data_IF_126972604881
#
_entry.id   IF_126972604881
#
_cell.length_a   1.000
_cell.length_b   1.000
_cell.length_c   1.000
_cell.angle_alpha   90.00
_cell.angle_beta   90.00
_cell.angle_gamma   90.00
#
_symmetry.space_group_name_H-M   'P 1'
#
loop_
_entity.id
_entity.type
_entity.pdbx_description
1 polymer ?
#
# COMPACT_ATOMS: atom_id res chain seq x y z
N UNK A 1 -12.88 5.56 -4.04
CA UNK A 1 -12.10 6.04 -3.63
C UNK A 1 -11.76 6.74 -2.16
N UNK A 2 -12.65 7.88 -2.26
CA UNK A 2 -13.19 8.41 -0.73
C UNK A 2 -12.94 7.69 -0.12
N UNK A 3 -13.34 6.11 0.46
CA UNK A 3 -13.09 5.46 1.77
C UNK A 3 -11.69 5.16 1.61
N UNK A 4 -11.30 4.90 0.62
CA UNK A 4 -9.65 4.54 0.70
C UNK A 4 -9.19 6.01 1.71
N UNK A 5 -9.11 7.21 1.34
CA UNK A 5 -8.69 8.42 1.63
C UNK A 5 -9.09 8.69 2.89
N UNK A 6 -10.09 8.09 2.97
CA UNK A 6 -10.41 8.34 4.68
C UNK A 6 -9.50 7.12 5.41
N UNK A 7 -9.64 6.35 5.36
CA UNK A 7 -8.37 4.86 5.88
C UNK A 7 -7.53 5.73 6.20
N UNK A 8 -6.58 5.94 5.35
CA UNK A 8 -5.44 6.76 5.04
C UNK A 8 -5.12 8.16 5.62
N UNK A 9 -6.57 8.60 5.40
CA UNK A 9 -6.56 10.22 6.49
C UNK A 9 -6.65 9.25 8.26
N UNK A 10 -6.94 8.60 8.55
CA UNK A 10 -7.07 8.37 9.51
C UNK A 10 -5.71 7.83 10.45
N UNK A 11 -5.26 6.72 9.33
CA UNK A 11 -3.70 6.31 9.51
C UNK A 11 -2.85 7.55 10.01
N UNK A 12 -3.07 8.36 8.94
CA UNK A 12 -2.04 9.79 9.55
C UNK A 12 -1.97 10.57 10.67
N UNK A 13 -3.61 10.51 11.13
CA UNK A 13 -3.84 11.37 12.26
C UNK A 13 -3.89 10.91 13.56
N UNK A 14 -3.78 9.29 13.69
CA UNK A 14 -3.68 8.50 14.58
C UNK A 14 -2.15 8.80 15.25
N UNK A 15 -0.95 9.19 14.16
CA UNK A 15 0.49 9.27 14.31
C UNK A 15 1.32 10.51 14.52
N UNK A 16 2.09 10.32 14.89
CA UNK A 16 3.20 11.69 14.49
C UNK A 16 2.60 12.33 13.51
N UNK A 17 3.64 13.18 12.95
CA UNK A 17 3.60 13.69 11.20
C UNK A 17 4.90 13.13 10.30
N UNK A 18 4.57 12.08 9.62
CA UNK A 18 5.53 11.51 9.16
C UNK A 18 5.30 10.25 9.00
N UNK A 19 4.62 10.03 10.34
CA UNK A 19 4.03 8.40 10.60
C UNK A 19 3.04 8.20 10.25
N UNK A 20 2.41 6.48 10.31
CA UNK A 20 1.33 6.03 10.44
C UNK A 20 0.78 5.21 11.19
N UNK A 21 -0.31 5.20 11.74
CA UNK A 21 -0.83 3.92 12.57
C UNK A 21 -2.19 3.68 12.13
N UNK A 22 -2.37 2.54 11.91
CA UNK A 22 -3.69 1.91 11.34
C UNK A 22 -3.93 0.20 12.13
N UNK A 23 -4.57 0.28 13.23
CA UNK A 23 -5.05 -1.51 13.59
C UNK A 23 -5.86 -2.32 12.70
N UNK A 24 -5.61 -3.61 12.74
CA UNK A 24 -6.58 -4.91 12.17
C UNK A 24 -7.92 -4.29 11.90
N UNK A 25 -8.52 -3.72 13.36
CA UNK A 25 -10.24 -2.96 13.55
C UNK A 25 -10.73 -2.26 12.79
N UNK A 26 -9.58 -1.09 12.06
CA UNK A 26 -9.56 0.04 11.91
C UNK A 26 -10.08 -0.29 9.78
N UNK A 27 -9.39 -1.45 9.85
CA UNK A 27 -9.70 -2.49 8.14
C UNK A 27 -11.03 -2.84 8.10
N UNK A 28 -11.86 -3.54 9.69
CA UNK A 28 -12.55 -4.70 9.58
C UNK A 28 -13.62 -3.82 9.54
N UNK A 29 -13.82 -2.46 9.45
CA UNK A 29 -14.97 -1.84 9.90
C UNK A 29 -15.76 -1.93 8.36
N UNK A 30 -17.01 -2.66 8.24
CA UNK A 30 -17.52 -3.10 7.06
C UNK A 30 -17.64 -1.82 5.95
N UNK A 31 -17.71 -0.21 6.73
CA UNK A 31 -18.30 0.87 5.32
C UNK A 31 -17.04 1.12 5.21
N UNK A 32 -15.28 0.63 5.52
CA UNK A 32 -14.53 1.45 4.68
C UNK A 32 -14.29 1.40 3.50
N UNK A 33 -14.05 -0.19 3.01
CA UNK A 33 -12.95 -0.88 2.21
C UNK A 33 -14.02 -2.26 1.55
N UNK A 34 -15.20 -1.80 1.63
CA UNK A 34 -16.18 -2.82 1.05
C UNK A 34 -15.75 -2.89 -0.91
N UNK A 35 -16.14 -1.67 -1.36
CA UNK A 35 -15.38 -1.97 -2.73
C UNK A 35 -14.01 -2.51 -3.60
N UNK A 36 -12.77 -1.78 -2.06
CA UNK A 36 -11.66 -2.05 -3.09
C UNK A 36 -11.44 -3.83 -2.94
N UNK A 37 -10.15 -4.05 -3.85
CA UNK A 37 -9.82 -4.87 -3.70
C UNK A 37 -8.83 -5.15 -3.04
N UNK A 38 -8.23 -6.27 -2.56
CA UNK A 38 -6.82 -6.62 -1.16
C UNK A 38 -6.17 -7.42 -2.12
N UNK A 39 -4.86 -7.12 -2.07
CA UNK A 39 -3.25 -7.70 -1.96
C UNK A 39 -2.88 -8.33 -0.88
N UNK A 40 -2.77 -9.15 -0.23
CA UNK A 40 -2.21 -9.39 1.00
C UNK A 40 -0.72 -9.86 0.52
N UNK A 41 0.39 -8.62 0.95
CA UNK A 41 2.01 -9.16 0.81
C UNK A 41 2.10 -10.38 2.33
N UNK A 42 2.48 -11.03 2.44
CA UNK A 42 2.98 -11.47 3.39
C UNK A 42 4.33 -11.49 3.60
N UNK A 43 5.11 -11.50 5.01
CA UNK A 43 6.34 -10.66 5.05
C UNK A 43 7.15 -12.18 5.29
N UNK A 44 8.12 -12.40 4.57
CA UNK A 44 8.74 -13.56 4.24
C UNK A 44 9.85 -14.27 5.94
N UNK A 45 9.97 -13.32 6.54
CA UNK A 45 10.60 -13.60 7.84
C UNK A 45 9.27 -14.22 8.75
N UNK A 46 8.20 -13.62 9.09
CA UNK A 46 7.49 -14.36 9.91
C UNK A 46 7.57 -16.02 9.89
N UNK A 47 6.79 -16.48 11.07
CA UNK A 47 6.33 -18.00 11.22
C UNK A 47 5.13 -18.38 10.24
N UNK A 48 5.27 -19.40 9.80
CA UNK A 48 3.51 -20.21 9.51
C UNK A 48 2.77 -20.01 10.13
N UNK A 49 2.83 -19.66 11.52
CA UNK A 49 1.28 -19.70 12.27
C UNK A 49 0.93 -18.34 11.96
N UNK A 50 2.06 -17.28 11.81
CA UNK A 50 1.37 -15.74 11.92
C UNK A 50 0.93 -15.62 10.99
N UNK A 51 1.76 -15.86 9.82
CA UNK A 51 1.06 -16.27 8.19
C UNK A 51 -0.53 -16.71 8.25
N UNK A 52 -0.52 -17.83 8.56
CA UNK A 52 -1.82 -18.30 8.40
C UNK A 52 -3.03 -17.56 9.49
N UNK A 53 -2.55 -17.02 10.43
CA UNK A 53 -3.56 -16.43 11.32
C UNK A 53 -3.94 -14.90 10.25
N UNK A 54 -2.82 -13.82 9.51
CA UNK A 54 -3.09 -13.14 9.09
C UNK A 54 -3.70 -13.23 7.91
N UNK A 55 -3.50 -14.06 7.25
CA UNK A 55 -4.43 -14.56 5.69
C UNK A 55 -5.91 -15.26 6.26
N UNK A 56 -5.93 -16.48 7.56
CA UNK A 56 -7.32 -16.18 7.83
C UNK A 56 -8.49 -15.02 7.96
N UNK A 57 -8.13 -13.75 8.99
CA UNK A 57 -8.23 -13.36 9.04
C UNK A 57 -8.64 -11.66 7.72
N UNK A 58 -7.77 -12.14 7.12
CA UNK A 58 -8.17 -11.50 5.68
C UNK A 58 -9.26 -11.84 4.86
N UNK A 59 -9.19 -13.30 4.46
CA UNK A 59 -10.22 -13.85 4.26
C UNK A 59 -11.77 -14.02 4.87
N UNK A 60 -11.60 -13.77 6.19
CA UNK A 60 -12.93 -13.54 6.85
C UNK A 60 -13.42 -12.06 6.13
N UNK A 61 -12.91 -11.56 6.04
CA UNK A 61 -13.18 -10.18 6.16
C UNK A 61 -13.20 -9.32 4.45
N UNK A 62 -12.49 -10.50 3.73
CA UNK A 62 -12.45 -9.55 2.18
C UNK A 62 -12.55 -10.94 1.20
N UNK A 63 -13.51 -11.78 1.83
CA UNK A 63 -13.96 -13.30 1.24
C UNK A 63 -14.22 -12.68 -0.48
N UNK A 64 -13.83 -13.15 -1.54
CA UNK A 64 -14.17 -13.33 -2.90
C UNK A 64 -13.39 -12.03 -3.41
N UNK A 65 -12.56 -10.69 -2.60
CA UNK A 65 -12.06 -9.81 -3.30
C UNK A 65 -10.64 -9.34 -2.53
N UNK A 66 -10.22 -10.70 -2.27
CA UNK A 66 -8.47 -10.75 -1.36
C UNK A 66 -7.79 -11.39 -1.92
N UNK A 67 -6.12 -11.80 -2.47
CA UNK A 67 -5.26 -12.02 -3.17
C UNK A 67 -4.42 -12.19 -2.38
N UNK A 68 -3.73 -13.62 -2.35
CA UNK A 68 -2.53 -13.37 -1.87
C UNK A 68 -1.22 -12.77 -2.65
N UNK A 69 -0.51 -12.10 -2.66
CA UNK A 69 0.41 -11.53 -3.33
C UNK A 69 2.16 -12.62 -2.59
N UNK A 70 2.43 -12.94 -4.25
CA UNK A 70 4.07 -13.12 -4.58
C UNK A 70 4.41 -12.76 -5.25
N UNK A 71 5.47 -12.35 -4.17
CA UNK A 71 6.89 -11.49 -4.83
C UNK A 71 7.98 -12.17 -4.99
N UNK A 72 8.59 -12.18 -5.99
CA UNK A 72 9.91 -12.50 -6.75
C UNK A 72 10.80 -11.63 -7.12
N UNK A 73 12.07 -11.93 -6.47
CA UNK A 73 12.99 -11.06 -6.87
C UNK A 73 14.68 -11.38 -7.49
N UNK A 74 14.19 -12.56 -8.24
CA UNK A 74 15.85 -13.51 -8.56
C UNK A 74 16.46 -13.64 -7.33
N UNK A 75 16.07 -13.38 -6.36
CA UNK A 75 16.83 -14.19 -5.12
C UNK A 75 16.89 -15.51 -4.67
N UNK A 76 18.11 -16.32 -4.30
CA UNK A 76 17.98 -17.73 -3.99
C UNK A 76 16.62 -18.35 -3.37
N UNK A 77 15.84 -17.96 -2.30
CA UNK A 77 14.92 -18.34 -1.67
C UNK A 77 13.57 -18.02 -2.43
N UNK A 78 13.49 -17.68 -3.50
CA UNK A 78 12.55 -17.25 -4.08
C UNK A 78 11.43 -18.61 -4.55
N UNK A 79 12.28 -19.83 -4.36
CA UNK A 79 11.18 -20.77 -5.01
C UNK A 79 11.00 -21.48 -4.01
N UNK A 80 11.67 -21.40 -2.58
CA UNK A 80 11.11 -22.13 -1.59
C UNK A 80 9.83 -20.79 -0.71
N UNK A 81 10.22 -20.02 -0.98
CA UNK A 81 9.07 -18.82 -0.23
C UNK A 81 7.93 -18.92 -1.66
N UNK A 82 7.96 -19.27 -3.12
CA UNK A 82 6.80 -19.71 -3.45
C UNK A 82 5.71 -20.88 -3.41
N UNK A 83 7.04 -21.48 -2.70
CA UNK A 83 6.09 -22.94 -2.35
C UNK A 83 5.67 -22.76 -0.70
N UNK A 84 5.67 -22.08 0.23
CA UNK A 84 5.06 -21.51 1.15
C UNK A 84 4.05 -20.92 1.13
N UNK A 85 4.28 -20.08 0.00
CA UNK A 85 2.90 -19.19 -0.66
C UNK A 85 1.99 -20.04 -0.88
N UNK A 86 1.99 -21.43 -1.81
CA UNK A 86 1.16 -22.04 -2.20
C UNK A 86 0.42 -23.16 -1.23
N UNK A 87 1.30 -23.71 -0.16
CA UNK A 87 1.07 -24.35 0.71
C UNK A 87 0.01 -23.67 1.70
N UNK A 88 0.44 -21.95 1.81
CA UNK A 88 -0.72 -21.10 2.51
C UNK A 88 -2.04 -20.69 2.03
N UNK A 89 -1.74 -20.69 0.66
CA UNK A 89 -2.87 -20.28 -0.50
C UNK A 89 -3.76 -21.61 -0.36
N UNK A 90 -3.25 -22.88 -0.41
CA UNK A 90 -4.22 -23.91 -0.18
C UNK A 90 -4.35 -24.71 0.97
N UNK A 91 -4.09 -24.31 2.02
CA UNK A 91 -4.89 -24.04 3.26
C UNK A 91 -5.82 -22.96 3.81
N UNK A 92 -6.00 -22.15 3.37
CA UNK A 92 -6.79 -20.81 3.57
C UNK A 92 -7.44 -20.69 2.14
N UNK A 93 -7.71 -21.60 0.73
CA UNK A 93 -8.37 -21.02 -0.57
C UNK A 93 -8.13 -19.85 -0.81
N UNK A 94 -6.88 -18.56 -0.43
CA UNK A 94 -6.65 -17.78 -0.87
C UNK A 94 -6.31 -17.77 -2.68
N UNK A 95 -6.38 -17.00 -3.58
CA UNK A 95 -5.47 -17.53 -4.80
C UNK A 95 -4.54 -16.48 -4.50
N UNK A 96 -3.26 -17.31 -5.23
CA UNK A 96 -2.62 -16.49 -5.38
C UNK A 96 -1.95 -15.39 -6.56
N UNK A 97 -1.66 -14.10 -6.75
CA UNK A 97 -1.35 -13.40 -7.69
C UNK A 97 0.21 -12.98 -7.87
N UNK A 98 0.79 -13.35 -8.88
CA UNK A 98 2.02 -12.38 -9.18
C UNK A 98 2.15 -11.10 -8.88
N UNK A 99 3.17 -10.76 -7.88
CA UNK A 99 3.06 -9.23 -7.63
C UNK A 99 4.61 -9.01 -8.05
N UNK A 100 4.82 -7.32 -8.28
CA UNK A 100 6.45 -6.59 -8.58
C UNK A 100 7.29 -6.13 -8.30
N UNK A 101 6.45 -5.50 -6.53
CA UNK A 101 6.59 -4.34 -5.88
C UNK A 101 7.83 -3.80 -6.26
N UNK A 102 7.02 -2.43 -7.05
CA UNK A 102 7.91 -2.37 -8.79
C UNK A 102 8.04 -0.66 -7.95
N UNK A 103 9.18 -0.25 -7.96
CA UNK A 103 9.73 1.07 -7.15
C UNK A 103 11.30 1.46 -8.38
N UNK A 104 11.17 1.23 -9.97
CA UNK A 104 11.86 1.88 -10.93
C UNK A 104 11.50 1.13 -11.94
N UNK A 105 11.45 2.03 -13.21
CA UNK A 105 11.01 1.95 -14.68
C UNK A 105 11.72 0.95 -15.26
N UNK A 106 13.36 0.82 -14.63
CA UNK A 106 14.40 0.40 -15.48
C UNK A 106 15.31 -0.40 -14.14
N UNK A 107 15.92 -1.42 -14.52
CA UNK A 107 16.88 -1.94 -13.51
C UNK A 107 17.75 -1.33 -13.68
N UNK A 108 18.47 -0.09 -14.43
CA UNK A 108 19.22 0.43 -14.40
C UNK A 108 19.29 1.36 -13.09
N UNK A 109 18.17 1.99 -13.15
CA UNK A 109 17.28 2.75 -12.18
C UNK A 109 17.86 2.80 -10.62
N UNK A 110 18.89 1.70 -10.26
CA UNK A 110 18.72 1.36 -8.98
C UNK A 110 19.74 2.06 -8.39
N UNK A 111 20.90 2.89 -9.02
CA UNK A 111 21.19 3.70 -8.37
C UNK A 111 20.35 5.09 -7.78
N UNK A 112 19.39 5.26 -8.57
CA UNK A 112 19.02 6.65 -8.21
C UNK A 112 17.81 5.74 -6.91
N UNK A 113 17.37 4.75 -7.13
CA UNK A 113 16.50 4.45 -5.98
C UNK A 113 17.40 3.91 -4.60
N UNK A 114 18.34 3.43 -4.84
CA UNK A 114 19.03 3.60 -3.41
C UNK A 114 19.95 4.96 -2.77
N UNK A 115 19.66 5.84 -3.53
CA UNK A 115 19.89 7.22 -3.45
C UNK A 115 18.46 8.46 -2.92
N UNK A 116 17.65 7.96 -2.97
CA UNK A 116 16.15 8.09 -2.59
C UNK A 116 16.13 7.84 -1.03
N UNK A 117 16.69 6.14 -0.94
CA UNK A 117 16.50 5.32 -0.40
C UNK A 117 17.52 6.09 1.03
N UNK A 118 18.63 6.49 0.89
CA UNK A 118 19.77 7.04 1.85
C UNK A 118 19.35 8.59 2.05
N UNK A 119 18.68 9.05 1.10
CA UNK A 119 18.19 10.85 1.48
C UNK A 119 16.98 10.60 2.40
N UNK A 120 15.83 9.62 2.42
CA UNK A 120 14.73 9.60 2.79
C UNK A 120 15.50 8.97 4.83
N UNK A 121 16.89 8.25 4.65
CA UNK A 121 16.83 7.84 6.10
C UNK A 121 18.41 8.99 6.64
N UNK A 122 18.70 9.79 5.70
CA UNK A 122 19.38 10.96 6.29
C UNK A 122 20.60 10.61 6.05
N UNK A 123 21.55 10.00 5.33
CA UNK A 123 22.83 9.32 5.88
C UNK A 123 23.57 9.21 4.63
N UNK A 124 24.34 8.58 4.03
CA UNK A 124 25.25 8.17 2.93
C UNK A 124 24.47 7.31 2.61
N UNK A 125 24.86 6.61 1.26
CA UNK A 125 24.09 5.84 0.35
C UNK A 125 25.04 4.39 1.11
N UNK A 126 26.75 4.57 1.15
CA UNK A 126 27.31 3.75 1.89
C UNK A 126 27.26 3.14 3.02
N UNK A 127 26.28 3.91 3.74
CA UNK A 127 25.91 3.87 5.27
C UNK A 127 24.36 2.81 5.58
N UNK A 128 23.60 3.53 4.32
CA UNK A 128 22.53 2.82 4.11
C UNK A 128 22.48 1.03 4.42
N UNK A 129 22.93 0.40 4.13
CA UNK A 129 23.30 -1.24 4.43
C UNK A 129 21.98 -1.70 4.05
N UNK A 130 21.62 -2.47 5.09
CA UNK A 130 20.37 -3.56 4.24
C UNK A 130 19.29 -2.78 3.90
N UNK A 131 19.14 -1.21 4.40
CA UNK A 131 17.90 -0.61 3.99
C UNK A 131 17.84 -0.48 2.26
N UNK A 132 19.12 -0.91 1.77
CA UNK A 132 19.10 -0.65 0.03
C UNK A 132 18.32 -2.62 -0.11
N UNK A 133 17.74 -1.98 -1.34
CA UNK A 133 17.56 -3.72 -2.24
C UNK A 133 18.63 -4.22 -2.19
N UNK A 134 18.51 -5.57 -2.22
CA UNK A 134 19.93 -6.50 -2.55
C UNK A 134 19.72 -6.52 -3.69
N UNK A 135 18.93 -6.03 -4.79
CA UNK A 135 19.32 -6.21 -6.30
C UNK A 135 18.24 -5.15 -6.88
N UNK A 136 18.18 -5.19 -8.17
CA UNK A 136 17.59 -4.55 -9.07
C UNK A 136 16.26 -4.92 -9.71
N UNK A 137 15.85 -6.12 -9.10
CA UNK A 137 15.01 -6.85 -9.27
C UNK A 137 13.65 -5.94 -9.25
N UNK A 138 13.38 -4.82 -8.26
CA UNK A 138 11.74 -3.84 -8.21
C UNK A 138 11.75 -3.10 -9.78
N UNK A 139 11.70 -3.63 -10.58
CA UNK A 139 11.52 -2.92 -11.59
C UNK A 139 10.91 -3.36 -12.61
N UNK A 140 9.69 -2.36 -13.32
CA UNK A 140 9.09 -2.82 -14.87
C UNK A 140 9.67 -3.95 -15.08
N UNK A 141 9.00 -5.18 -14.96
CA UNK A 141 9.67 -6.40 -16.27
C UNK A 141 8.48 -6.56 -17.32
N UNK A 142 9.45 -7.16 -18.39
CA UNK A 142 9.07 -7.19 -19.53
C UNK A 142 7.83 -8.92 -19.63
N UNK A 143 6.46 -8.66 -20.21
CA UNK A 143 5.87 -9.97 -20.08
C UNK A 143 6.32 -11.40 -20.22
N UNK A 144 7.62 -11.07 -20.70
CA UNK A 144 8.76 -12.30 -21.55
C UNK A 144 8.92 -12.88 -19.94
N UNK A 145 9.62 -11.64 -19.27
CA UNK A 145 10.58 -12.15 -18.15
C UNK A 145 9.67 -12.36 -17.06
N UNK A 146 8.42 -12.07 -17.23
CA UNK A 146 7.34 -12.15 -15.98
C UNK A 146 7.15 -13.62 -16.60
N UNK A 147 6.36 -13.61 -17.52
CA UNK A 147 6.37 -15.46 -17.65
C UNK A 147 7.36 -16.51 -17.73
N UNK A 148 8.67 -16.26 -17.75
CA UNK A 148 9.65 -16.90 -17.31
C UNK A 148 9.95 -16.92 -15.43
N UNK A 149 9.35 -15.99 -14.50
CA UNK A 149 9.42 -15.85 -13.46
C UNK A 149 8.43 -16.69 -12.78
N UNK A 150 7.43 -16.46 -13.02
CA UNK A 150 5.71 -16.48 -12.38
C UNK A 150 5.35 -17.96 -13.08
N UNK A 151 4.46 -18.87 -12.51
CA UNK A 151 3.65 -19.51 -13.04
C UNK A 151 2.35 -19.22 -13.69
N UNK A 152 1.73 -19.61 -14.53
CA UNK A 152 0.71 -18.67 -15.81
C UNK A 152 -0.15 -18.68 -14.95
N UNK A 153 -0.72 -19.13 -14.28
CA UNK A 153 -2.14 -19.30 -13.34
C UNK A 153 -1.57 -17.87 -12.11
N UNK A 154 -0.73 -17.43 -12.02
CA UNK A 154 -0.38 -16.36 -11.28
C UNK A 154 -0.64 -15.08 -11.76
N UNK A 155 -0.46 -14.84 -13.04
CA UNK A 155 -0.14 -13.86 -14.03
C UNK A 155 -2.08 -13.88 -14.80
N UNK A 156 -2.35 -15.02 -14.59
CA UNK A 156 -3.45 -14.81 -14.48
C UNK A 156 -4.90 -14.30 -13.86
N UNK A 157 -4.59 -14.36 -12.57
CA UNK A 157 -5.13 -13.60 -11.43
C UNK A 157 -4.69 -12.21 -11.97
N UNK A 158 -3.86 -11.63 -12.06
CA UNK A 158 -3.19 -10.03 -12.40
C UNK A 158 -4.79 -9.58 -13.54
N UNK A 159 -4.95 -9.95 -14.37
CA UNK A 159 -6.37 -9.94 -15.35
C UNK A 159 -7.24 -10.06 -15.19
N UNK A 160 -7.80 -11.03 -14.13
CA UNK A 160 -8.87 -11.20 -13.14
C UNK A 160 -8.86 -10.15 -12.18
N UNK A 161 -8.10 -9.54 -11.83
CA UNK A 161 -8.01 -8.66 -10.48
C UNK A 161 -8.36 -6.85 -11.68
N UNK A 162 -7.70 -6.82 -12.83
CA UNK A 162 -7.15 -5.47 -13.79
C UNK A 162 -8.85 -5.65 -14.13
N UNK A 163 -9.67 -6.41 -14.53
CA UNK A 163 -11.16 -6.70 -14.74
C UNK A 163 -11.89 -6.59 -13.75
N UNK A 164 -12.15 -5.97 -13.08
CA UNK A 164 -12.65 -5.85 -11.45
C UNK A 164 -12.15 -4.44 -11.37
N UNK A 165 -11.18 -4.03 -11.60
CA UNK A 165 -10.82 -2.72 -11.57
C UNK A 165 -11.48 -1.01 -12.40
N UNK A 166 -12.94 -0.87 -11.91
CA UNK A 166 -13.46 0.28 -13.31
C UNK A 166 -13.71 1.49 -12.85
N UNK A 167 -12.91 1.98 -11.88
CA UNK A 167 -12.78 3.43 -11.35
C UNK A 167 -11.99 3.89 -12.05
N UNK A 168 -12.40 5.13 -12.51
CA UNK A 168 -12.04 6.08 -12.92
C UNK A 168 -11.75 7.50 -12.68
N UNK A 169 -10.56 8.23 -12.79
CA UNK A 169 -10.64 9.31 -12.49
C UNK A 169 -11.20 10.19 -12.58
N UNK A 170 -11.62 10.33 -14.16
CA UNK A 170 -12.84 11.17 -14.78
C UNK A 170 -13.95 11.54 -13.79
N UNK A 171 -13.84 10.37 -13.01
CA UNK A 171 -15.43 10.28 -12.11
C UNK A 171 -15.11 11.14 -11.05
N UNK A 172 -14.62 11.63 -10.54
CA UNK A 172 -14.15 12.60 -9.50
C UNK A 172 -14.83 13.84 -9.90
N UNK A 173 -15.98 14.42 -9.00
CA UNK A 173 -16.23 15.79 -8.56
C UNK A 173 -15.20 16.51 -8.31
N UNK A 174 -15.10 17.75 -8.32
CA UNK A 174 -13.68 18.77 -7.47
C UNK A 174 -15.91 19.11 -6.56
N UNK A 175 -15.54 18.84 -5.25
CA UNK A 175 -15.66 19.86 -4.50
C UNK A 175 -14.80 20.63 -3.66
N UNK A 176 -15.12 21.90 -3.27
CA UNK A 176 -14.19 22.85 -2.90
C UNK A 176 -14.89 22.35 -1.33
N UNK A 177 -13.97 22.34 -0.55
CA UNK A 177 -14.72 21.61 0.81
C UNK A 177 -14.93 22.87 1.80
N UNK A 178 -16.16 22.98 2.51
CA UNK A 178 -17.21 24.40 2.85
C UNK A 178 -16.03 24.75 4.17
N UNK A 179 -15.70 26.26 3.82
CA UNK A 179 -15.36 26.64 5.11
C UNK A 179 -15.47 26.04 6.32
N UNK A 180 -14.15 25.99 7.54
CA UNK A 180 -14.67 25.58 8.84
C UNK A 180 -15.15 26.59 9.46
N UNK A 181 -16.19 27.44 9.29
CA UNK A 181 -16.38 28.25 10.32
C UNK A 181 -17.72 27.59 11.31
N UNK A 182 -16.50 28.38 13.13
CA UNK A 182 -17.65 27.93 13.94
C UNK A 182 -19.19 28.48 14.06
N UNK A 183 -20.44 27.90 14.40
CA UNK A 183 -21.58 28.46 14.55
C UNK A 183 -21.48 29.77 14.98
N UNK A 184 -22.47 30.79 14.53
CA UNK A 184 -22.54 32.20 14.47
C UNK A 184 -21.78 33.15 13.70
N UNK A 185 -20.35 32.38 12.96
CA UNK A 185 -20.06 33.39 11.90
C UNK A 185 -19.98 33.34 10.99
N UNK A 186 -19.99 34.23 9.97
CA UNK A 186 -19.98 33.85 8.48
C UNK A 186 -18.60 33.95 7.95
N UNK A 187 -18.12 33.17 6.66
CA UNK A 187 -16.29 33.17 6.42
C UNK A 187 -15.74 34.51 7.01
N UNK A 188 -16.46 35.48 5.92
CA UNK A 188 -15.59 36.56 6.45
C UNK A 188 -15.79 37.44 7.64
N UNK A 189 -16.33 37.53 8.44
CA UNK A 189 -16.24 37.66 10.00
C UNK A 189 -15.72 36.96 11.11
N UNK A 190 -15.25 35.53 10.76
CA UNK A 190 -14.52 34.55 11.31
C UNK A 190 -12.63 35.01 10.75
N UNK A 191 -12.76 34.96 9.50
CA UNK A 191 -11.12 35.34 8.83
C UNK A 191 -10.48 36.63 9.47
N UNK A 192 -11.70 37.82 9.55
CA UNK A 192 -11.70 39.05 10.75
C UNK A 192 -10.95 38.65 11.64
N UNK A 193 -11.90 38.00 12.67
CA UNK A 193 -11.67 37.54 14.13
C UNK A 193 -10.23 36.97 13.99
N UNK A 194 -10.25 35.53 13.37
CA UNK A 194 -8.66 35.01 13.69
C UNK A 194 -7.39 35.87 13.28
N UNK A 195 -8.02 36.80 12.68
CA UNK A 195 -7.13 37.42 11.86
C UNK A 195 -6.10 38.82 12.85
N UNK A 196 -7.36 39.11 13.54
CA UNK A 196 -7.06 40.36 14.95
C UNK A 196 -6.29 40.01 16.18
N UNK A 197 -6.89 38.42 16.32
CA UNK A 197 -6.66 37.55 17.47
C UNK A 197 -5.35 37.02 17.14
N UNK A 198 -4.67 36.79 15.76
CA UNK A 198 -3.35 36.43 15.46
C UNK A 198 -2.69 37.64 15.44
N UNK A 199 -2.80 38.95 15.36
CA UNK A 199 -2.11 40.46 15.48
C UNK A 199 -2.03 40.38 16.77
N UNK A 200 -2.73 40.14 17.88
CA UNK A 200 -3.05 40.44 19.16
C UNK A 200 -1.97 39.84 19.94
N UNK A 201 -1.59 38.42 19.52
CA UNK A 201 -0.79 37.47 19.86
C UNK A 201 0.31 37.41 19.36
N UNK A 202 0.98 38.48 18.74
CA UNK A 202 2.50 38.53 17.91
C UNK A 202 2.93 39.67 18.01
N UNK A 203 2.09 40.16 18.11
CA UNK A 203 2.57 42.16 18.41
C UNK A 203 2.02 42.97 19.89
#
# INVERSE_FOLDING_TARGET
YGRLSAVITKARRTAGKGSYQLEAADLAREDHLHECLLLYVPEPSLPRSVLARQAEWVQERFSGRAWLAAELFCEGEDWGWLGRLQDLAGSTGFPLVAAGNVHMHARSRRALQDVLTATRLKCAVAEAGFALFANGERHLRSLQALKSLYPPALLEQTLQIAARCHFSLDELRYEYPDEVVPPRYTPRSYLRNVTYQGMDARW
#
